data_IF_696119134630
#
_entry.id   IF_696119134630
#
_cell.length_a   1.000
_cell.length_b   1.000
_cell.length_c   1.000
_cell.angle_alpha   90.00
_cell.angle_beta   90.00
_cell.angle_gamma   90.00
#
_symmetry.space_group_name_H-M   'P 1'
#
loop_
_entity.id
_entity.type
_entity.pdbx_description
1 polymer ?
#
# COMPACT_ATOMS: atom_id res chain seq x y z
N UNK A 1 -26.54 17.64 43.10
CA UNK A 1 -26.46 16.09 43.84
C UNK A 1 -26.75 15.04 43.09
N UNK A 2 -25.88 14.36 42.77
CA UNK A 2 -26.34 12.96 42.10
C UNK A 2 -26.82 13.11 40.87
N UNK A 3 -26.33 12.50 39.68
CA UNK A 3 -26.47 10.62 38.95
C UNK A 3 -28.03 10.61 38.78
N UNK A 4 -27.84 10.30 37.33
CA UNK A 4 -28.04 9.11 36.23
C UNK A 4 -28.31 8.97 35.70
N UNK A 5 -27.43 8.21 34.63
CA UNK A 5 -27.51 7.52 33.52
C UNK A 5 -29.07 6.68 33.07
N UNK A 6 -29.67 6.26 31.61
CA UNK A 6 -29.77 5.08 31.00
C UNK A 6 -29.80 5.45 29.50
N UNK A 7 -28.47 4.63 28.62
CA UNK A 7 -28.30 4.97 27.22
C UNK A 7 -29.00 3.70 27.22
N UNK A 8 -30.50 3.53 25.87
CA UNK A 8 -31.06 2.47 25.53
C UNK A 8 -30.01 1.68 24.14
N UNK A 9 -29.26 1.18 23.99
CA UNK A 9 -28.61 0.21 22.34
C UNK A 9 -29.67 0.01 22.38
N UNK A 10 -30.30 0.25 20.63
CA UNK A 10 -30.78 -0.85 19.67
C UNK A 10 -29.92 -0.57 18.53
N UNK A 11 -29.47 -2.10 19.00
CA UNK A 11 -28.49 -2.33 17.46
C UNK A 11 -29.03 -3.02 16.89
N UNK A 12 -29.56 -2.70 15.50
CA UNK A 12 -30.24 -3.39 14.12
C UNK A 12 -29.27 -4.46 13.53
N UNK A 13 -29.17 -5.57 13.81
CA UNK A 13 -28.39 -6.12 12.85
C UNK A 13 -28.92 -5.87 11.06
N UNK A 14 -28.37 -6.00 10.56
CA UNK A 14 -28.50 -5.67 9.04
C UNK A 14 -27.91 -7.29 8.66
N UNK A 15 -28.52 -8.50 8.70
CA UNK A 15 -27.36 -9.41 8.02
C UNK A 15 -27.71 -9.28 6.20
N UNK A 16 -27.01 -8.73 5.30
CA UNK A 16 -26.81 -9.13 4.08
C UNK A 16 -26.15 -10.48 3.48
N UNK A 17 -26.61 -11.55 3.54
CA UNK A 17 -26.15 -12.54 2.71
C UNK A 17 -25.38 -11.99 1.26
N UNK A 18 -24.72 -12.17 0.64
CA UNK A 18 -24.38 -12.15 -0.42
C UNK A 18 -23.33 -13.52 -0.99
N UNK A 19 -24.54 -14.35 -1.30
CA UNK A 19 -24.01 -15.17 -2.10
C UNK A 19 -23.26 -14.54 -3.41
N UNK A 20 -22.10 -15.55 -3.75
CA UNK A 20 -21.81 -14.98 -4.92
C UNK A 20 -21.27 -16.94 -5.79
N UNK A 21 -21.73 -17.23 -6.25
CA UNK A 21 -21.75 -18.28 -7.02
C UNK A 21 -20.99 -18.15 -8.01
N UNK A 22 -19.74 -18.10 -8.83
CA UNK A 22 -19.48 -18.50 -9.60
C UNK A 22 -18.77 -19.50 -10.35
N UNK A 23 -19.33 -20.81 -11.26
CA UNK A 23 -18.92 -21.65 -11.53
C UNK A 23 -18.58 -21.18 -12.95
N UNK A 24 -17.57 -21.91 -14.02
CA UNK A 24 -17.40 -21.31 -14.94
C UNK A 24 -16.11 -22.42 -14.98
N UNK A 25 -16.27 -23.57 -15.64
CA UNK A 25 -15.45 -24.66 -15.68
C UNK A 25 -14.76 -24.31 -17.63
N UNK A 26 -13.83 -24.58 -17.79
CA UNK A 26 -12.96 -24.71 -18.53
C UNK A 26 -12.00 -25.99 -18.33
N UNK A 27 -12.53 -27.36 -19.42
CA UNK A 27 -11.57 -28.62 -19.34
C UNK A 27 -9.74 -28.33 -20.18
N UNK A 28 -9.10 -28.33 -19.81
CA UNK A 28 -7.82 -29.20 -20.65
C UNK A 28 -6.71 -29.05 -20.54
N UNK A 29 -6.01 -30.22 -20.25
CA UNK A 29 -4.37 -29.95 -20.81
C UNK A 29 -3.40 -30.11 -19.64
N UNK A 30 -2.82 -31.08 -19.01
CA UNK A 30 -2.13 -32.39 -18.72
C UNK A 30 -0.38 -31.16 -17.87
N UNK A 31 0.35 -32.12 -17.67
CA UNK A 31 1.45 -31.28 -16.23
C UNK A 31 2.53 -32.22 -17.26
N UNK A 32 4.01 -31.51 -17.14
CA UNK A 32 5.25 -31.42 -17.06
C UNK A 32 6.16 -29.77 -16.59
N UNK A 33 7.13 -29.91 -16.07
CA UNK A 33 7.99 -31.04 -15.47
C UNK A 33 9.11 -30.03 -14.60
N UNK A 34 9.44 -30.96 -13.31
CA UNK A 34 10.87 -30.53 -12.97
C UNK A 34 12.26 -29.73 -13.83
N UNK A 35 12.56 -28.55 -12.96
CA UNK A 35 13.87 -28.29 -13.02
C UNK A 35 14.54 -27.67 -11.78
N UNK A 36 14.69 -27.98 -10.45
CA UNK A 36 16.25 -27.90 -10.33
C UNK A 36 17.17 -26.75 -10.05
N UNK A 37 17.82 -26.77 -9.11
CA UNK A 37 18.42 -25.62 -7.86
C UNK A 37 19.69 -25.28 -8.74
N UNK A 38 20.23 -24.13 -8.27
CA UNK A 38 21.71 -23.75 -8.78
C UNK A 38 21.68 -22.58 -7.85
N UNK A 39 22.79 -22.88 -6.61
CA UNK A 39 23.10 -22.01 -5.65
C UNK A 39 23.85 -20.80 -6.60
N UNK A 40 24.31 -19.88 -6.20
CA UNK A 40 25.18 -19.00 -6.27
C UNK A 40 26.23 -18.38 -5.24
N UNK A 41 27.35 -19.07 -5.26
CA UNK A 41 28.57 -18.68 -4.41
C UNK A 41 29.16 -17.33 -3.92
N UNK A 42 29.01 -16.96 -2.76
CA UNK A 42 29.95 -15.46 -2.21
C UNK A 42 31.14 -15.76 -2.99
N UNK A 43 31.89 -15.44 -3.49
CA UNK A 43 33.11 -14.39 -3.53
C UNK A 43 33.34 -13.41 -3.65
N UNK A 44 34.23 -13.21 -2.13
CA UNK A 44 34.86 -11.81 -1.46
C UNK A 44 35.77 -11.89 -1.95
N UNK A 45 36.41 -10.76 -2.46
CA UNK A 45 37.75 -9.69 -2.96
C UNK A 45 37.90 -9.10 -2.20
N UNK A 46 39.13 -8.52 -1.61
CA UNK A 46 39.52 -7.69 -0.96
C UNK A 46 40.50 -7.19 -2.00
N UNK A 47 40.95 -6.48 -2.56
CA UNK A 47 42.43 -5.29 -2.94
C UNK A 47 42.01 -4.11 -2.39
N UNK A 48 43.00 -3.38 -1.43
CA UNK A 48 43.25 -1.84 -0.93
C UNK A 48 43.82 -1.09 -1.75
N UNK A 49 42.57 0.09 -1.90
CA UNK A 49 43.88 1.03 -2.13
C UNK A 49 44.53 2.09 -3.06
N UNK A 50 44.23 2.74 -4.16
CA UNK A 50 45.23 3.88 -4.01
C UNK A 50 43.97 4.98 -4.98
N UNK A 51 44.60 5.92 -4.74
CA UNK A 51 44.15 7.92 -4.93
C UNK A 51 43.43 7.88 -6.05
N UNK A 52 42.14 8.29 -6.76
CA UNK A 52 41.76 9.00 -7.34
C UNK A 52 40.67 10.11 -6.90
N UNK A 53 40.69 10.85 -6.03
CA UNK A 53 40.12 12.14 -5.84
C UNK A 53 39.08 12.75 -6.82
N UNK A 54 38.17 13.58 -6.59
CA UNK A 54 37.10 14.31 -7.52
C UNK A 54 36.18 13.63 -8.40
N UNK A 55 35.44 12.33 -7.91
CA UNK A 55 34.04 12.38 -8.61
C UNK A 55 32.34 12.06 -7.70
N UNK A 56 32.77 11.98 -6.33
CA UNK A 56 31.59 11.32 -5.63
C UNK A 56 30.74 12.43 -4.70
N UNK A 57 31.43 14.17 -5.04
CA UNK A 57 30.29 14.84 -3.80
C UNK A 57 29.11 15.36 -5.01
N UNK A 58 29.01 15.13 -5.65
CA UNK A 58 27.74 16.04 -6.84
C UNK A 58 26.34 15.25 -6.47
N UNK A 59 25.92 13.78 -6.05
CA UNK A 59 24.92 13.37 -5.74
C UNK A 59 24.29 13.39 -4.25
N UNK A 60 25.04 13.45 -3.34
CA UNK A 60 24.39 13.02 -2.01
C UNK A 60 23.87 14.43 -1.48
N UNK A 61 23.57 15.47 -2.17
CA UNK A 61 22.79 16.30 -2.07
C UNK A 61 21.25 16.24 -2.43
N UNK A 62 21.10 15.86 -3.54
CA UNK A 62 20.22 15.31 -4.29
C UNK A 62 18.83 14.14 -3.67
N UNK A 63 20.25 13.27 -3.52
CA UNK A 63 19.24 11.91 -2.52
C UNK A 63 18.80 12.40 -1.18
N UNK A 64 20.00 13.25 -0.26
CA UNK A 64 19.27 13.63 1.53
C UNK A 64 17.85 14.56 0.79
N UNK A 65 18.17 15.46 -0.04
CA UNK A 65 17.03 16.42 -0.22
C UNK A 65 15.52 15.69 -0.70
N UNK A 66 15.89 14.63 -1.94
CA UNK A 66 14.75 13.67 -1.79
C UNK A 66 14.04 12.65 -0.72
N UNK A 67 15.47 12.28 0.22
CA UNK A 67 14.82 11.61 1.05
C UNK A 67 14.39 12.40 1.91
N UNK A 68 14.23 13.60 2.15
CA UNK A 68 13.80 14.54 3.66
C UNK A 68 12.71 14.97 2.83
N UNK A 69 12.01 14.81 1.24
CA UNK A 69 10.90 15.38 1.15
C UNK A 69 9.77 14.23 1.18
N UNK A 70 10.57 13.02 0.82
CA UNK A 70 9.87 11.70 1.16
C UNK A 70 9.43 11.38 2.48
N UNK A 71 10.63 11.69 3.42
CA UNK A 71 10.08 11.62 4.66
C UNK A 71 9.01 12.57 5.16
N UNK A 72 8.76 13.54 4.74
CA UNK A 72 8.12 14.69 5.31
C UNK A 72 6.63 14.32 4.44
N UNK A 73 6.57 14.02 3.67
CA UNK A 73 5.22 12.99 2.90
C UNK A 73 4.46 12.06 3.61
N UNK A 74 5.29 11.16 3.84
CA UNK A 74 4.83 9.92 4.65
C UNK A 74 4.92 10.26 6.28
N UNK A 75 5.25 11.71 6.79
CA UNK A 75 4.86 12.05 8.25
C UNK A 75 3.58 12.78 7.98
N UNK A 76 3.04 13.96 6.93
CA UNK A 76 2.31 14.51 7.23
C UNK A 76 1.13 13.99 6.55
N UNK A 77 1.20 12.49 5.57
CA UNK A 77 0.38 11.46 5.71
C UNK A 77 -0.06 10.60 6.70
N UNK A 78 0.86 10.46 7.69
CA UNK A 78 0.81 10.02 9.39
C UNK A 78 -0.24 10.74 9.84
N UNK A 79 0.01 11.78 9.70
CA UNK A 79 -0.82 13.06 10.74
C UNK A 79 -1.98 13.48 10.29
N UNK A 80 -2.48 13.44 9.13
CA UNK A 80 -3.77 13.88 8.48
C UNK A 80 -4.73 12.39 7.65
N UNK A 81 -3.95 11.39 7.81
CA UNK A 81 -4.40 10.15 7.58
C UNK A 81 -4.56 9.57 6.46
N UNK A 82 -5.36 8.35 5.81
CA UNK A 82 -5.32 7.44 4.83
C UNK A 82 -6.07 7.94 4.08
N UNK A 83 -7.45 8.61 4.11
CA UNK A 83 -8.31 9.09 2.87
C UNK A 83 -8.26 10.65 2.71
N UNK A 84 -7.65 10.67 1.81
CA UNK A 84 -7.66 11.91 1.67
C UNK A 84 -8.80 12.87 1.28
N UNK A 85 -10.15 11.92 0.74
CA UNK A 85 -11.60 12.77 0.55
C UNK A 85 -12.17 13.58 1.41
N UNK A 86 -11.47 13.04 2.77
CA UNK A 86 -12.20 13.54 4.06
C UNK A 86 -11.57 14.86 4.40
N UNK A 87 -10.24 15.09 3.93
CA UNK A 87 -9.70 15.97 4.50
C UNK A 87 -10.20 17.27 3.74
N UNK A 88 -9.90 18.55 4.35
CA UNK A 88 -9.96 20.32 4.02
C UNK A 88 -8.88 20.04 2.62
N UNK A 89 -9.61 21.34 1.53
CA UNK A 89 -8.95 21.58 0.62
C UNK A 89 -7.29 21.93 0.76
N UNK A 90 -6.89 22.81 1.48
CA UNK A 90 -5.80 22.71 2.40
C UNK A 90 -5.46 22.16 2.54
N UNK A 91 -5.10 20.97 3.52
CA UNK A 91 -4.82 19.77 3.42
C UNK A 91 -3.89 19.06 2.44
N UNK A 92 -5.14 19.15 1.46
CA UNK A 92 -5.11 18.52 0.60
C UNK A 92 -4.02 18.65 -0.53
N UNK A 93 -3.99 20.34 -0.20
CA UNK A 93 -2.73 20.63 -1.47
C UNK A 93 -1.31 20.69 -0.72
N UNK A 94 -1.44 20.63 0.37
CA UNK A 94 0.03 20.93 0.93
C UNK A 94 0.40 19.41 1.04
N UNK A 95 -0.16 18.03 0.97
CA UNK A 95 0.09 16.80 0.18
C UNK A 95 0.63 16.46 -0.95
N UNK A 96 -0.55 16.95 -2.27
CA UNK A 96 0.16 17.25 -3.42
C UNK A 96 1.35 18.59 -3.47
N UNK A 97 1.16 19.41 -2.92
CA UNK A 97 2.25 20.09 -3.38
C UNK A 97 4.06 19.60 -2.83
N UNK A 98 4.11 18.97 -1.99
CA UNK A 98 5.01 17.75 -1.75
C UNK A 98 5.35 16.73 -2.52
N UNK A 99 3.93 16.09 -2.90
CA UNK A 99 4.13 14.62 -3.97
C UNK A 99 4.71 14.99 -5.37
N UNK A 100 4.32 16.66 -6.06
CA UNK A 100 4.71 17.13 -6.87
C UNK A 100 6.05 17.85 -7.28
N UNK A 101 6.52 18.22 -5.88
CA UNK A 101 8.47 18.07 -5.29
C UNK A 101 8.98 16.71 -5.81
N UNK A 102 8.40 15.76 -5.41
CA UNK A 102 8.91 14.23 -5.58
C UNK A 102 8.78 14.07 -6.90
N UNK A 103 7.87 14.71 -8.06
CA UNK A 103 7.76 13.91 -9.22
C UNK A 103 9.18 13.33 -9.87
N UNK A 104 9.94 14.65 -10.45
CA UNK A 104 11.14 14.25 -11.23
C UNK A 104 12.56 13.83 -10.36
N UNK A 105 11.95 12.67 -8.91
CA UNK A 105 12.65 11.58 -8.48
C UNK A 105 12.10 10.37 -8.57
N UNK A 106 10.56 10.52 -9.47
CA UNK A 106 9.71 8.76 -9.38
C UNK A 106 10.02 8.54 -10.71
N UNK A 107 10.05 7.18 -10.47
CA UNK A 107 9.72 6.05 -11.58
C UNK A 107 8.73 6.63 -12.63
N UNK A 108 8.78 6.46 -14.09
CA UNK A 108 8.04 7.21 -14.76
C UNK A 108 6.90 5.79 -14.91
N UNK A 109 6.97 4.46 -14.36
CA UNK A 109 6.16 3.73 -14.71
C UNK A 109 6.15 3.19 -13.46
N UNK A 110 5.34 3.69 -12.34
CA UNK A 110 5.38 2.85 -11.31
C UNK A 110 4.34 1.49 -10.81
N UNK A 111 3.41 1.79 -11.84
CA UNK A 111 2.59 0.37 -12.06
C UNK A 111 3.48 -0.98 -12.75
N UNK A 112 4.65 -0.68 -13.16
CA UNK A 112 5.12 -1.70 -13.94
C UNK A 112 6.21 -2.54 -13.00
N UNK A 113 6.46 -2.03 -11.95
CA UNK A 113 7.14 -2.57 -10.75
C UNK A 113 6.31 -3.78 -9.92
N UNK A 114 7.24 -5.07 -10.10
CA UNK A 114 6.17 -6.47 -9.59
C UNK A 114 6.44 -5.51 -8.21
N UNK A 115 5.27 -6.12 -7.40
CA UNK A 115 4.58 -6.15 -5.87
C UNK A 115 4.97 -7.01 -5.14
N UNK A 116 5.45 -7.60 -4.57
CA UNK A 116 5.38 -8.74 -3.65
C UNK A 116 4.79 -8.54 -1.91
N UNK A 117 4.63 -9.70 -1.12
CA UNK A 117 4.27 -8.97 0.37
C UNK A 117 3.19 -8.85 0.95
N UNK A 118 3.07 -7.92 1.79
CA UNK A 118 2.49 -7.43 2.55
C UNK A 118 2.41 -5.75 2.27
N UNK A 119 1.70 -5.11 1.91
CA UNK A 119 1.54 -3.57 1.86
C UNK A 119 0.52 -2.94 2.63
N UNK A 120 0.59 -1.77 3.39
CA UNK A 120 -0.39 -1.21 3.80
C UNK A 120 -0.01 0.63 2.84
N UNK A 121 -1.39 0.58 2.63
CA UNK A 121 -1.92 2.17 2.35
C UNK A 121 -1.84 3.29 3.26
N UNK A 122 -0.57 4.36 2.82
CA UNK A 122 -0.25 5.47 3.23
C UNK A 122 -1.46 6.32 3.34
N UNK A 123 -1.49 6.61 2.31
CA UNK A 123 -2.96 7.49 1.62
C UNK A 123 -3.42 6.89 0.12
N UNK A 124 -4.34 7.71 0.13
CA UNK A 124 -5.21 7.57 -0.91
C UNK A 124 -6.51 8.73 -1.21
N UNK A 125 -6.52 9.47 -2.32
CA UNK A 125 -7.60 10.69 -2.61
C UNK A 125 -8.71 9.86 -3.42
N UNK A 126 -9.06 8.49 -3.19
CA UNK A 126 -10.45 8.01 -3.43
C UNK A 126 -11.53 8.37 -2.70
N UNK A 127 -12.51 8.62 -2.68
CA UNK A 127 -13.29 8.98 -1.92
C UNK A 127 -14.43 7.72 -1.69
N UNK A 128 -13.90 6.17 -2.26
CA UNK A 128 -14.47 4.75 -2.15
C UNK A 128 -13.86 4.03 -1.19
N UNK A 129 -14.35 2.94 -1.08
CA UNK A 129 -14.12 1.92 -0.09
C UNK A 129 -12.78 0.97 -0.33
N UNK A 130 -11.94 1.47 -1.44
CA UNK A 130 -10.73 1.23 -1.45
C UNK A 130 -9.76 2.26 -1.00
N UNK A 131 -9.93 3.71 -0.40
CA UNK A 131 -8.87 4.10 0.43
C UNK A 131 -9.48 3.44 1.94
N UNK A 132 -10.74 2.12 2.35
CA UNK A 132 -10.37 2.69 3.88
C UNK A 132 -12.13 3.17 3.68
N UNK A 133 -12.63 3.99 3.70
CA UNK A 133 -13.46 4.57 3.83
C UNK A 133 -14.86 4.10 3.93
N UNK A 134 -15.58 3.59 4.92
CA UNK A 134 -17.17 3.27 5.04
C UNK A 134 -18.07 3.99 5.67
N UNK A 135 -18.55 5.15 5.23
CA UNK A 135 -19.03 6.15 5.18
C UNK A 135 -18.21 7.05 6.51
N UNK A 136 -19.27 7.47 7.88
CA UNK A 136 -17.95 7.70 9.01
C UNK A 136 -16.70 7.27 9.38
N UNK A 137 -16.59 5.73 8.71
CA UNK A 137 -15.64 5.36 9.28
C UNK A 137 -14.50 5.31 8.76
N UNK A 138 -13.44 4.66 8.97
CA UNK A 138 -11.89 4.77 8.67
C UNK A 138 -11.14 3.10 8.97
N UNK A 139 -11.21 2.23 7.56
CA UNK A 139 -10.50 1.31 8.28
C UNK A 139 -9.25 0.73 7.65
N UNK A 140 -7.84 0.35 8.03
CA UNK A 140 -6.75 0.45 7.79
C UNK A 140 -6.83 -0.90 6.65
N UNK A 141 -6.12 -0.75 5.59
CA UNK A 141 -6.54 -0.86 4.41
C UNK A 141 -4.82 -1.35 4.06
N UNK A 142 -4.73 -2.31 3.98
CA UNK A 142 -3.69 -3.89 3.33
C UNK A 142 -3.67 -4.64 2.23
N UNK A 143 -2.61 -4.74 1.23
CA UNK A 143 -2.49 -5.17 0.35
C UNK A 143 -1.68 -6.23 0.13
N UNK A 144 -2.16 -7.69 0.37
CA UNK A 144 -1.35 -8.63 0.04
C UNK A 144 -1.39 -9.62 -0.97
N UNK A 145 0.00 -9.31 -1.96
CA UNK A 145 0.50 -10.54 -3.00
C UNK A 145 0.54 -12.37 -2.88
N UNK A 146 -0.62 -12.60 -3.23
CA UNK A 146 -0.32 -14.28 -3.19
C UNK A 146 0.94 -14.24 -4.46
N UNK A 147 0.70 -13.83 -5.36
CA UNK A 147 1.85 -13.96 -6.65
C UNK A 147 1.67 -12.85 -7.42
N UNK A 148 2.44 -13.16 -8.30
CA UNK A 148 2.76 -12.28 -9.34
C UNK A 148 1.39 -11.36 -10.46
N UNK A 149 -0.03 -12.06 -10.26
CA UNK A 149 -1.55 -12.03 -11.01
C UNK A 149 -2.37 -11.54 -9.79
N UNK A 150 -2.42 -12.01 -8.71
CA UNK A 150 -3.02 -12.21 -7.78
C UNK A 150 -2.78 -11.45 -6.17
N UNK A 151 -3.91 -10.62 -5.88
CA UNK A 151 -3.81 -10.50 -4.54
C UNK A 151 -4.90 -10.28 -3.66
N UNK A 152 -4.58 -9.73 -2.39
CA UNK A 152 -5.61 -9.36 -1.73
C UNK A 152 -6.26 -8.22 -1.31
N UNK A 153 -7.17 -7.33 -1.18
CA UNK A 153 -7.15 -6.26 -0.73
C UNK A 153 -8.02 -6.75 0.25
N UNK A 154 -7.27 -5.83 1.86
CA UNK A 154 -8.45 -6.14 2.94
C UNK A 154 -8.76 -4.83 3.33
N UNK A 155 -9.65 -4.27 4.06
CA UNK A 155 -10.24 -3.21 4.41
C UNK A 155 -10.54 -3.72 6.33
N UNK A 156 -9.49 -3.69 7.37
CA UNK A 156 -9.57 -3.81 8.90
C UNK A 156 -10.56 -2.75 9.56
N UNK A 157 -11.13 -2.89 10.25
CA UNK A 157 -11.83 -2.18 11.53
C UNK A 157 -11.83 -2.69 13.14
N UNK A 158 -11.57 -1.90 13.95
CA UNK A 158 -11.71 -1.99 15.26
C UNK A 158 -10.98 -2.73 15.86
N UNK A 159 -9.36 -2.70 15.21
CA UNK A 159 -8.52 -3.79 15.81
C UNK A 159 -8.90 -5.26 15.03
N UNK A 160 -9.22 -5.14 13.59
CA UNK A 160 -9.27 -6.41 13.28
C UNK A 160 -10.88 -7.56 13.53
N UNK A 161 -11.75 -6.74 14.33
CA UNK A 161 -12.87 -7.36 14.60
C UNK A 161 -13.86 -7.70 13.89
N UNK A 162 -14.05 -6.32 12.18
CA UNK A 162 -14.41 -6.30 11.20
C UNK A 162 -14.08 -6.52 10.05
N UNK A 163 -13.56 -7.53 9.05
CA UNK A 163 -12.70 -7.32 8.41
C UNK A 163 -13.52 -7.54 6.72
N UNK A 164 -13.39 -6.77 5.52
CA UNK A 164 -13.77 -7.08 4.29
C UNK A 164 -12.47 -7.49 3.65
N UNK A 165 -12.38 -8.44 2.78
CA UNK A 165 -11.22 -9.07 1.54
C UNK A 165 -11.74 -9.35 0.37
N UNK A 166 -11.05 -8.66 -0.56
CA UNK A 166 -11.78 -8.58 -2.18
C UNK A 166 -10.28 -9.44 -2.57
N UNK A 167 -10.91 -10.70 -3.45
CA UNK A 167 -9.37 -11.05 -4.17
C UNK A 167 -9.46 -10.51 -5.37
N UNK A 168 -8.35 -9.76 -6.27
CA UNK A 168 -8.02 -9.75 -7.27
C UNK A 168 -7.03 -9.67 -8.45
N UNK A 169 -7.33 -9.75 -10.00
CA UNK A 169 -5.85 -10.08 -10.63
C UNK A 169 -5.57 -8.69 -10.60
N UNK A 170 -4.16 -8.23 -11.08
CA UNK A 170 -3.30 -7.24 -11.01
C UNK A 170 -2.75 -7.79 -12.50
N UNK A 171 -3.37 -6.81 -13.49
CA UNK A 171 -3.33 -6.74 -15.08
C UNK A 171 -2.08 -5.41 -15.22
N UNK A 172 -1.15 -6.10 -15.47
CA UNK A 172 0.20 -4.84 -15.52
C UNK A 172 -0.20 -4.31 -17.15
N UNK A 173 -0.91 -2.87 -17.51
CA UNK A 173 -1.08 -2.33 -18.58
C UNK A 173 0.09 -2.03 -19.72
#
# INVERSE_FOLDING_TARGET
MLMNKVFSSSIILLSVAAQATLVSGFTGFSPASLATSRSYVLQQSVISAEDTDTKTTLNISNDEERNNLAAKLLTTCADYGQVGSKLTEEERSIIDDIAASLGSSTSPSPAKIELSGKHELIYSASPSASSGALGPLTGKVTQSFLDEAMFINRVEFFAGAFKIELYAERKVL
#
